data_IF_577258388960
#
_entry.id   IF_577258388960
#
_cell.length_a   1.000
_cell.length_b   1.000
_cell.length_c   1.000
_cell.angle_alpha   90.00
_cell.angle_beta   90.00
_cell.angle_gamma   90.00
#
_symmetry.space_group_name_H-M   'P 1'
#
loop_
_entity.id
_entity.type
_entity.pdbx_description
1 polymer ?
#
# COMPACT_ATOMS: atom_id res chain seq x y z
N UNK A 1 5.34 12.82 -3.89
CA UNK A 1 4.66 12.77 -2.84
C UNK A 1 4.98 12.72 -1.64
N UNK A 2 6.25 12.08 -1.13
CA UNK A 2 6.78 12.01 0.32
C UNK A 2 7.51 13.00 0.34
N UNK A 3 7.70 14.03 -0.32
CA UNK A 3 8.32 15.52 -0.13
C UNK A 3 7.23 16.60 -0.13
N UNK A 4 5.74 17.00 -0.70
CA UNK A 4 4.68 17.21 -0.98
C UNK A 4 3.69 17.16 0.01
N UNK A 5 3.68 16.10 0.48
CA UNK A 5 2.47 15.65 1.24
C UNK A 5 3.03 16.10 3.08
N UNK A 6 4.04 15.77 3.52
CA UNK A 6 4.19 15.63 4.49
C UNK A 6 3.87 16.24 5.75
N UNK A 7 3.95 17.54 4.99
CA UNK A 7 3.55 18.33 6.43
C UNK A 7 1.58 18.58 6.35
N UNK A 8 1.11 17.81 5.61
CA UNK A 8 -0.47 17.57 5.83
C UNK A 8 -0.72 16.78 6.54
N UNK A 9 0.30 15.79 6.73
CA UNK A 9 0.15 14.37 7.62
C UNK A 9 0.50 14.42 8.82
N UNK A 10 -0.47 13.27 9.66
CA UNK A 10 -0.04 13.24 11.47
C UNK A 10 1.03 12.93 11.83
N UNK A 11 2.03 12.45 10.85
CA UNK A 11 3.40 12.11 11.00
C UNK A 11 4.30 13.41 10.76
N UNK A 12 3.95 14.49 10.53
CA UNK A 12 4.65 15.88 10.31
C UNK A 12 5.45 16.37 11.64
N UNK A 13 4.75 15.92 12.58
CA UNK A 13 4.47 16.67 14.01
C UNK A 13 4.35 18.09 14.15
N UNK A 14 3.55 18.43 12.81
CA UNK A 14 2.41 19.47 13.08
C UNK A 14 1.68 19.32 13.51
N UNK A 15 1.27 20.64 14.53
CA UNK A 15 -0.30 20.48 14.83
C UNK A 15 -1.22 20.16 14.03
N UNK A 16 -2.97 19.77 14.67
CA UNK A 16 -3.73 19.86 13.85
C UNK A 16 -4.42 21.19 13.02
N UNK A 17 -3.96 22.31 13.40
CA UNK A 17 -4.47 23.66 12.95
C UNK A 17 -3.10 23.60 11.58
N UNK A 18 -2.46 23.53 11.88
CA UNK A 18 -0.74 23.97 10.70
C UNK A 18 -1.03 22.44 9.39
N UNK A 19 -1.37 21.76 9.95
CA UNK A 19 -1.87 20.68 8.65
C UNK A 19 -3.26 21.09 8.34
N UNK A 20 -4.23 21.60 9.08
CA UNK A 20 -5.66 21.55 8.30
C UNK A 20 -5.08 23.26 7.18
N UNK A 21 -4.23 23.88 7.69
CA UNK A 21 -3.92 25.11 6.75
C UNK A 21 -3.19 24.70 5.47
N UNK A 22 -2.12 23.93 5.94
CA UNK A 22 -1.39 23.35 4.94
C UNK A 22 -2.15 22.28 3.63
N UNK A 23 -3.51 21.89 4.26
CA UNK A 23 -3.86 20.71 3.58
C UNK A 23 -5.03 21.81 2.43
N UNK A 24 -5.62 23.31 2.93
CA UNK A 24 -6.46 24.43 2.49
C UNK A 24 -5.34 24.49 1.26
N UNK A 25 -3.93 25.23 1.53
CA UNK A 25 -3.39 25.90 0.86
C UNK A 25 -2.92 25.25 -0.23
N UNK A 26 -2.79 23.94 -0.26
CA UNK A 26 -2.40 22.85 -1.21
C UNK A 26 -3.33 21.57 -1.64
N UNK A 27 -4.74 22.21 -1.49
CA UNK A 27 -5.64 21.20 -1.93
C UNK A 27 -5.70 20.71 -2.96
N UNK A 28 -5.67 20.72 -4.29
CA UNK A 28 -5.10 20.13 -5.27
C UNK A 28 -3.69 19.05 -5.76
N UNK A 29 -3.05 19.28 -5.21
CA UNK A 29 -1.91 18.80 -4.91
C UNK A 29 -2.06 17.64 -3.93
N UNK A 30 -2.96 18.20 -2.79
CA UNK A 30 -3.29 16.66 -1.42
C UNK A 30 -4.17 15.86 -2.62
N UNK A 31 -5.14 16.05 -3.05
CA UNK A 31 -5.62 15.53 -3.66
C UNK A 31 -5.51 14.61 -4.66
N UNK A 32 -4.26 15.16 -5.43
CA UNK A 32 -3.75 14.50 -6.53
C UNK A 32 -2.83 13.45 -5.96
N UNK A 33 -2.53 13.74 -5.06
CA UNK A 33 -1.44 13.15 -3.93
C UNK A 33 -2.32 11.53 -3.75
N UNK A 34 -2.97 11.64 -3.09
CA UNK A 34 -4.00 10.66 -2.44
C UNK A 34 -4.66 9.55 -3.81
N UNK A 35 -5.17 10.73 -4.76
CA UNK A 35 -5.78 9.86 -5.84
C UNK A 35 -4.15 9.00 -6.66
N UNK A 36 -2.96 9.43 -6.59
CA UNK A 36 -2.01 8.61 -7.24
C UNK A 36 -1.75 7.43 -6.20
N UNK A 37 -1.93 7.51 -4.85
CA UNK A 37 -2.15 6.52 -3.96
C UNK A 37 -2.75 5.39 -4.14
N UNK A 38 -4.05 6.06 -4.54
CA UNK A 38 -5.29 4.49 -4.38
C UNK A 38 -5.13 3.84 -5.92
N UNK A 39 -4.46 4.26 -7.06
CA UNK A 39 -3.63 4.03 -8.26
C UNK A 39 -2.51 3.24 -7.92
N UNK A 40 -1.57 3.41 -6.94
CA UNK A 40 -0.53 2.44 -6.99
C UNK A 40 -1.33 1.30 -5.66
N UNK A 41 -2.35 1.07 -5.61
CA UNK A 41 -3.11 0.20 -4.46
C UNK A 41 -3.48 -0.45 -5.49
N UNK A 42 -4.50 0.00 -6.50
CA UNK A 42 -4.83 -0.84 -7.76
C UNK A 42 -4.00 -1.76 -8.37
N UNK A 43 -3.04 -1.13 -8.31
CA UNK A 43 -1.46 -1.09 -9.36
C UNK A 43 -1.07 -2.34 -8.95
N UNK A 44 -0.96 -2.60 -7.37
CA UNK A 44 -0.73 -4.10 -6.77
C UNK A 44 -1.72 -4.72 -6.70
N UNK A 45 -3.12 -5.09 -6.55
CA UNK A 45 -3.37 -5.52 -6.86
C UNK A 45 -3.63 -6.11 -8.61
N UNK A 46 -3.42 -5.39 -9.42
CA UNK A 46 -3.23 -5.39 -10.87
C UNK A 46 -1.97 -6.52 -10.80
N UNK A 47 -0.89 -5.91 -10.61
CA UNK A 47 -0.28 -6.95 -10.82
C UNK A 47 0.56 -8.11 -9.76
N UNK A 48 -0.68 -8.23 -8.86
CA UNK A 48 -0.70 -9.60 -8.01
C UNK A 48 -1.57 -10.53 -8.90
N UNK A 49 -2.42 -10.30 -9.80
CA UNK A 49 -3.17 -11.16 -10.89
C UNK A 49 -2.45 -11.61 -12.16
N UNK A 50 -1.87 -10.38 -12.53
CA UNK A 50 -0.27 -10.89 -13.63
C UNK A 50 0.19 -11.76 -12.71
N UNK A 51 0.72 -12.10 -11.72
CA UNK A 51 1.64 -13.03 -11.40
C UNK A 51 1.07 -14.46 -11.27
N UNK A 52 -0.58 -14.42 -11.22
CA UNK A 52 -1.34 -15.79 -11.32
C UNK A 52 -0.84 -16.50 -12.06
N UNK A 53 -0.82 -16.79 -13.33
CA UNK A 53 -0.34 -17.57 -14.36
C UNK A 53 1.15 -18.27 -14.12
N UNK A 54 1.66 -17.56 -13.12
CA UNK A 54 3.40 -18.40 -13.10
C UNK A 54 3.24 -18.91 -11.41
N UNK A 55 2.01 -19.01 -11.00
CA UNK A 55 1.68 -19.27 -9.37
C UNK A 55 0.88 -20.57 -9.75
N UNK A 56 1.36 -22.11 -9.19
CA UNK A 56 0.39 -23.26 -9.38
C UNK A 56 -1.08 -22.99 -8.76
N UNK A 57 -1.86 -23.85 -9.04
CA UNK A 57 -3.21 -23.69 -8.91
C UNK A 57 -2.95 -24.36 -7.66
N UNK A 58 -3.47 -23.58 -6.46
CA UNK A 58 -4.13 -24.15 -5.43
C UNK A 58 -4.99 -23.06 -4.55
N UNK A 59 -5.51 -23.61 -3.24
CA UNK A 59 -6.48 -22.74 -2.17
C UNK A 59 -5.37 -21.75 -1.98
N UNK A 60 -4.75 -21.74 -1.86
CA UNK A 60 -3.74 -21.04 -1.57
C UNK A 60 -3.76 -19.72 -2.25
N UNK A 61 -3.08 -19.97 -3.30
CA UNK A 61 -3.59 -19.46 -4.34
C UNK A 61 -4.44 -18.20 -4.36
N UNK A 62 -5.46 -19.11 -3.92
CA UNK A 62 -7.24 -18.15 -4.56
C UNK A 62 -7.31 -17.36 -2.64
N UNK A 63 -6.99 -17.62 -1.77
CA UNK A 63 -6.59 -17.13 -0.78
C UNK A 63 -6.05 -15.97 -0.52
N UNK A 64 -4.41 -16.02 -1.21
CA UNK A 64 -4.02 -15.20 -1.45
C UNK A 64 -4.68 -13.71 -2.51
N UNK A 65 -4.58 -14.05 -2.84
CA UNK A 65 -5.51 -13.08 -4.30
C UNK A 65 -6.80 -12.32 -3.53
N UNK A 66 -7.14 -13.24 -2.90
CA UNK A 66 -8.42 -12.63 -1.92
C UNK A 66 -8.25 -11.94 -1.17
N UNK A 67 -7.02 -12.24 -0.24
CA UNK A 67 -6.63 -11.28 0.84
C UNK A 67 -6.32 -10.15 0.17
N UNK A 68 -5.22 -10.09 -0.77
CA UNK A 68 -4.97 -8.71 -1.83
C UNK A 68 -6.45 -7.67 -1.82
N UNK A 69 -7.05 -8.56 -2.72
CA UNK A 69 -8.25 -7.56 -2.46
C UNK A 69 -9.20 -6.93 -1.43
N UNK A 70 -9.09 -7.82 -0.75
CA UNK A 70 -9.91 -7.68 1.08
C UNK A 70 -8.96 -6.21 1.36
N UNK A 71 -7.51 -6.12 1.19
CA UNK A 71 -7.14 -5.06 1.90
C UNK A 71 -7.50 -4.06 0.69
N UNK A 72 -7.16 -3.84 -0.45
CA UNK A 72 -7.51 -2.87 -1.02
C UNK A 72 -8.93 -2.26 -1.09
N UNK A 73 -10.21 -2.48 -0.35
CA UNK A 73 -11.21 -2.18 -0.04
C UNK A 73 -11.03 -0.62 0.95
N UNK A 74 -10.44 -1.45 2.56
CA UNK A 74 -10.19 -0.28 3.30
C UNK A 74 -8.94 0.95 3.28
N UNK A 75 -8.33 0.49 1.92
CA UNK A 75 -7.06 0.79 1.79
C UNK A 75 -7.59 2.00 1.29
N UNK A 76 -8.59 1.71 -0.30
CA UNK A 76 -8.91 3.10 -1.10
C UNK A 76 -10.05 3.66 -0.18
N UNK A 77 -10.92 3.36 0.84
CA UNK A 77 -11.75 3.43 1.95
C UNK A 77 -10.62 5.07 2.75
N UNK A 78 -9.78 4.75 3.06
CA UNK A 78 -9.01 5.75 3.83
C UNK A 78 -8.69 6.84 2.97
N UNK A 79 -8.06 5.93 1.77
CA UNK A 79 -7.80 7.16 0.73
C UNK A 79 -8.40 8.13 0.43
N UNK A 80 -9.99 7.55 0.06
CA UNK A 80 -10.94 8.91 -0.08
C UNK A 80 -11.69 9.60 1.36
N UNK A 81 -11.33 9.24 2.30
CA UNK A 81 -11.04 9.60 3.35
C UNK A 81 -10.19 11.00 4.05
N UNK A 82 -9.15 10.75 3.14
CA UNK A 82 -7.75 11.56 3.10
C UNK A 82 -7.89 12.93 2.12
N UNK A 83 -8.49 12.30 0.93
CA UNK A 83 -8.88 13.13 -0.37
C UNK A 83 -9.75 14.40 -0.06
N UNK A 84 -10.62 13.51 0.38
CA UNK A 84 -11.88 13.72 0.02
C UNK A 84 -13.03 14.55 1.04
N UNK A 85 -12.83 13.94 2.57
CA UNK A 85 -13.41 13.89 3.56
C UNK A 85 -12.65 14.88 4.43
N UNK A 86 -11.69 14.55 4.98
CA UNK A 86 -10.89 15.57 5.75
C UNK A 86 -10.70 16.96 5.25
N UNK A 87 -10.45 17.61 3.90
CA UNK A 87 -10.38 18.86 3.50
C UNK A 87 -11.56 19.52 4.13
N UNK A 88 -12.84 19.12 3.77
CA UNK A 88 -13.97 19.94 3.94
C UNK A 88 -14.00 19.52 5.52
N UNK A 89 -13.70 18.72 6.19
CA UNK A 89 -14.00 18.48 7.77
C UNK A 89 -14.78 19.57 8.34
N UNK A 90 -13.72 20.51 8.66
CA UNK A 90 -14.14 21.67 9.60
C UNK A 90 -14.92 22.55 9.49
N UNK A 91 -15.88 22.32 7.94
CA UNK A 91 -17.32 23.20 7.62
C UNK A 91 -17.75 22.70 8.48
N UNK A 92 -18.12 21.24 8.99
CA UNK A 92 -18.61 20.33 9.87
C UNK A 92 -18.81 20.46 11.24
N UNK A 93 -17.57 20.92 11.91
CA UNK A 93 -16.53 20.85 13.03
C UNK A 93 -15.63 22.08 13.00
N UNK A 94 -15.72 23.11 13.37
CA UNK A 94 -14.58 24.54 12.88
C UNK A 94 -13.62 24.03 14.62
N UNK A 95 -14.00 23.14 15.32
CA UNK A 95 -12.58 22.49 16.47
C UNK A 95 -11.70 21.52 16.02
N UNK A 96 -11.82 21.28 14.77
CA UNK A 96 -11.31 20.33 14.04
C UNK A 96 -10.70 19.02 14.89
N UNK A 97 -11.38 18.80 15.86
CA UNK A 97 -11.69 17.06 16.69
C UNK A 97 -12.30 15.95 15.66
N UNK A 98 -13.31 16.66 14.80
CA UNK A 98 -13.66 15.18 13.96
C UNK A 98 -12.42 15.63 12.66
N UNK A 99 -11.57 16.39 12.24
CA UNK A 99 -10.68 15.79 11.42
C UNK A 99 -9.60 14.97 12.13
N UNK A 100 -9.28 15.42 13.15
CA UNK A 100 -8.32 14.09 14.37
C UNK A 100 -8.61 12.74 14.10
N UNK A 101 -10.40 12.86 14.29
CA UNK A 101 -10.71 11.40 14.60
C UNK A 101 -10.67 10.61 13.13
N UNK A 102 -10.76 11.26 11.92
CA UNK A 102 -10.82 10.98 10.49
C UNK A 102 -9.86 10.68 10.36
N UNK A 103 -8.28 11.71 10.82
CA UNK A 103 -7.05 11.01 10.65
C UNK A 103 -6.87 9.51 11.35
N UNK A 104 -6.90 9.43 12.28
CA UNK A 104 -6.62 8.41 13.22
C UNK A 104 -8.05 6.96 12.20
N UNK A 105 -8.50 6.61 11.82
CA UNK A 105 -8.96 6.51 11.50
C UNK A 105 -8.72 5.84 10.31
N UNK A 106 -8.34 6.85 9.33
CA UNK A 106 -7.81 6.34 7.94
C UNK A 106 -6.67 5.98 7.81
N UNK A 107 -5.59 6.52 9.04
CA UNK A 107 -4.88 5.46 9.16
C UNK A 107 -4.68 4.14 9.51
N UNK A 108 -5.46 4.10 10.07
CA UNK A 108 -6.25 2.40 10.55
C UNK A 108 -6.31 1.68 9.53
N UNK A 109 -7.11 2.31 8.55
CA UNK A 109 -7.91 1.47 7.81
C UNK A 109 -6.91 1.10 6.36
N UNK A 110 -6.07 2.51 6.19
CA UNK A 110 -4.87 1.82 5.24
C UNK A 110 -3.15 1.78 6.01
N UNK A 111 -2.76 2.12 6.71
CA UNK A 111 -1.46 1.55 7.41
C UNK A 111 -1.54 0.51 7.91
N UNK A 112 -2.47 -0.40 8.93
CA UNK A 112 -2.84 -1.61 9.74
C UNK A 112 -3.49 -1.97 8.43
N UNK A 113 -5.16 -2.03 8.46
CA UNK A 113 -5.64 -3.24 7.89
C UNK A 113 -5.32 -3.36 6.33
N UNK A 114 -5.74 -2.09 5.82
CA UNK A 114 -5.59 -2.42 4.57
C UNK A 114 -4.13 -3.30 3.85
N UNK A 115 -3.16 -2.65 4.17
CA UNK A 115 -1.76 -3.07 4.19
C UNK A 115 -1.58 -3.99 4.77
N UNK A 116 -2.15 -4.56 5.73
CA UNK A 116 -2.11 -5.80 6.57
C UNK A 116 -2.44 -6.84 5.67
N UNK A 117 -3.58 -6.95 5.43
CA UNK A 117 -4.32 -7.84 4.84
C UNK A 117 -3.14 -8.16 3.17
N UNK A 118 -3.44 -7.16 2.17
CA UNK A 118 -2.55 -7.25 1.34
C UNK A 118 -0.81 -7.76 0.91
N UNK A 119 -0.84 -7.23 1.95
CA UNK A 119 0.69 -7.77 2.46
C UNK A 119 0.91 -9.10 2.97
N UNK A 120 0.15 -9.68 3.47
CA UNK A 120 -0.45 -11.21 3.70
C UNK A 120 -0.50 -11.97 2.72
N UNK A 121 -1.47 -11.52 1.74
CA UNK A 121 -1.75 -11.76 0.56
C UNK A 121 -0.69 -12.20 -0.06
N UNK A 122 0.00 -11.33 -0.49
CA UNK A 122 1.22 -11.07 -1.23
C UNK A 122 2.30 -11.32 -0.65
N UNK A 123 2.62 -11.50 0.36
CA UNK A 123 3.76 -12.32 0.81
C UNK A 123 3.31 -14.06 0.25
N UNK A 124 2.22 -14.30 0.63
CA UNK A 124 1.60 -16.00 0.64
C UNK A 124 1.60 -16.37 -1.48
N UNK A 125 1.23 -15.01 -2.04
CA UNK A 125 1.36 -15.39 -3.47
C UNK A 125 2.90 -15.44 -3.70
N UNK A 126 3.75 -14.58 -3.31
CA UNK A 126 5.54 -14.38 -3.60
C UNK A 126 6.17 -15.56 -2.84
N UNK A 127 5.31 -16.22 -1.31
CA UNK A 127 6.33 -17.91 -1.52
C UNK A 127 5.22 -18.57 -2.72
N UNK A 128 4.61 -19.12 -2.62
CA UNK A 128 4.11 -20.18 -3.87
C UNK A 128 4.75 -19.95 -5.31
N UNK A 129 5.21 -18.51 -5.40
CA UNK A 129 6.03 -18.24 -6.64
C UNK A 129 7.36 -19.38 -7.05
N UNK A 130 7.93 -19.17 -5.35
CA UNK A 130 8.69 -20.63 -5.40
C UNK A 130 8.94 -22.06 -5.45
N UNK A 131 7.54 -22.17 -6.06
CA UNK A 131 7.51 -23.61 -6.36
C UNK A 131 7.22 -23.68 -7.80
N UNK A 132 7.28 -22.56 -8.91
CA UNK A 132 7.46 -22.61 -10.36
C UNK A 132 8.77 -22.54 -10.36
N UNK A 133 9.79 -23.86 -10.60
CA UNK A 133 11.33 -23.89 -11.15
C UNK A 133 11.66 -23.24 -12.14
N UNK A 134 10.74 -22.72 -12.88
CA UNK A 134 11.08 -21.93 -14.24
C UNK A 134 11.52 -20.46 -14.17
N UNK A 135 11.58 -20.20 -12.64
CA UNK A 135 11.06 -19.00 -12.23
C UNK A 135 12.85 -18.71 -11.83
N UNK A 136 13.58 -17.46 -12.22
CA UNK A 136 14.36 -16.90 -11.33
C UNK A 136 14.65 -17.07 -9.82
N UNK A 137 15.00 -17.99 -9.12
CA UNK A 137 14.87 -18.12 -7.47
C UNK A 137 15.04 -16.88 -6.84
N UNK A 138 16.37 -16.32 -7.59
CA UNK A 138 16.82 -14.82 -6.67
C UNK A 138 16.21 -14.06 -7.16
N UNK A 139 15.46 -13.55 -7.59
CA UNK A 139 13.95 -12.54 -8.02
C UNK A 139 13.23 -13.12 -7.02
N UNK A 140 12.35 -13.97 -7.27
CA UNK A 140 11.76 -14.27 -6.17
C UNK A 140 11.40 -13.68 -4.78
N UNK A 141 12.99 -14.31 -4.80
CA UNK A 141 13.70 -13.99 -3.13
C UNK A 141 13.65 -12.76 -2.65
N UNK A 142 14.33 -11.97 -4.09
CA UNK A 142 14.06 -10.31 -3.29
C UNK A 142 12.91 -9.61 -3.30
N UNK A 143 11.99 -10.33 -3.96
CA UNK A 143 10.90 -9.84 -3.05
C UNK A 143 10.34 -9.92 -1.86
N UNK A 144 10.39 -11.03 -1.28
CA UNK A 144 10.02 -11.50 0.13
C UNK A 144 10.28 -9.98 1.37
N UNK A 145 11.26 -9.35 1.45
CA UNK A 145 11.73 -8.63 2.52
C UNK A 145 10.43 -7.23 2.14
N UNK A 146 10.12 -7.28 0.91
CA UNK A 146 9.09 -5.82 0.72
C UNK A 146 7.99 -6.13 1.22
N UNK A 147 7.41 -7.31 1.31
CA UNK A 147 6.28 -7.50 2.50
C UNK A 147 6.52 -7.58 3.88
N UNK A 148 7.78 -8.13 4.37
CA UNK A 148 8.45 -7.53 5.75
C UNK A 148 8.03 -6.51 5.70
N UNK A 149 8.30 -4.91 5.12
CA UNK A 149 8.80 -3.63 5.44
C UNK A 149 7.15 -3.51 5.79
N UNK A 150 6.11 -3.93 4.61
CA UNK A 150 4.82 -4.19 4.88
C UNK A 150 4.12 -4.41 6.24
N UNK A 151 4.55 -5.83 6.66
CA UNK A 151 3.81 -5.79 8.21
C UNK A 151 4.72 -5.28 9.14
N UNK A 152 5.97 -4.72 9.29
CA UNK A 152 6.80 -3.65 10.06
C UNK A 152 5.93 -2.38 10.03
N UNK A 153 5.15 -1.99 8.66
CA UNK A 153 4.01 -0.73 8.72
C UNK A 153 2.82 -0.99 9.17
N UNK A 154 2.06 -2.00 9.15
CA UNK A 154 0.71 -2.27 9.81
C UNK A 154 0.86 -2.45 11.23
N UNK A 155 2.28 -2.96 12.26
CA UNK A 155 2.82 -3.10 13.34
C UNK A 155 2.84 -1.15 13.65
N UNK A 156 3.52 -0.71 13.21
CA UNK A 156 3.70 0.53 13.44
C UNK A 156 2.88 1.65 13.21
N UNK A 157 1.53 1.33 12.43
CA UNK A 157 0.33 2.15 12.49
C UNK A 157 -0.49 1.54 13.74
N UNK A 158 -0.54 0.11 14.12
CA UNK A 158 -1.56 -0.17 15.09
C UNK A 158 -1.05 0.15 16.17
N UNK A 159 0.28 0.57 16.56
CA UNK A 159 0.74 1.03 17.72
C UNK A 159 1.01 2.71 17.66
N UNK A 160 0.70 3.37 16.53
CA UNK A 160 0.39 4.39 16.15
C UNK A 160 2.31 4.97 16.69
N UNK A 161 3.24 4.58 15.85
CA UNK A 161 4.36 4.83 16.13
C UNK A 161 4.98 5.53 14.48
N UNK A 162 4.44 6.77 14.64
CA UNK A 162 4.73 7.31 13.40
C UNK A 162 5.69 7.90 12.28
N UNK A 163 6.94 7.91 13.11
CA UNK A 163 8.20 7.63 12.47
C UNK A 163 8.67 6.52 12.01
N UNK A 164 8.20 5.40 12.30
CA UNK A 164 8.56 4.01 12.42
C UNK A 164 7.75 3.72 11.23
N UNK A 165 6.76 4.09 11.57
CA UNK A 165 5.72 3.77 9.67
C UNK A 165 5.87 4.90 8.74
N UNK A 166 6.68 5.67 8.39
CA UNK A 166 7.31 6.27 7.58
C UNK A 166 8.66 5.77 7.09
N UNK A 167 9.03 5.19 8.10
CA UNK A 167 10.25 4.55 7.38
C UNK A 167 9.82 3.34 6.81
N UNK A 168 8.99 2.55 7.38
CA UNK A 168 8.44 1.34 6.51
C UNK A 168 8.16 1.19 5.40
N UNK A 169 6.93 2.36 5.32
CA UNK A 169 6.37 2.69 3.63
C UNK A 169 7.27 2.96 3.10
N UNK A 170 8.71 4.51 3.66
CA UNK A 170 9.18 4.38 2.44
C UNK A 170 10.06 3.29 2.17
N UNK A 171 10.85 2.61 3.01
CA UNK A 171 11.43 1.56 2.53
C UNK A 171 10.58 0.80 1.81
N UNK A 172 9.47 0.06 2.07
CA UNK A 172 8.65 -1.19 1.19
C UNK A 172 8.27 -0.38 -0.02
N UNK A 173 7.58 0.77 -0.18
CA UNK A 173 7.58 1.21 -1.66
C UNK A 173 8.58 1.02 -2.28
N UNK A 174 9.75 1.71 -2.04
CA UNK A 174 10.94 1.81 -2.85
C UNK A 174 11.80 0.31 -2.94
N UNK A 175 11.61 -0.78 -2.35
CA UNK A 175 11.82 -2.14 -2.30
C UNK A 175 10.74 -2.91 -3.35
N UNK A 176 9.37 -2.57 -2.96
CA UNK A 176 8.67 -3.07 -4.12
C UNK A 176 8.50 -2.78 -5.27
N UNK A 177 8.58 -1.57 -5.79
CA UNK A 177 8.90 -0.66 -6.71
C UNK A 177 9.90 -1.62 -7.69
N UNK A 178 11.10 -1.47 -7.23
CA UNK A 178 12.20 -2.12 -7.88
C UNK A 178 11.98 -3.42 -8.45
N UNK A 179 11.32 -4.58 -7.49
CA UNK A 179 10.83 -5.65 -7.31
C UNK A 179 10.36 -6.06 -8.03
N UNK A 180 8.85 -5.49 -8.31
CA UNK A 180 7.71 -5.58 -9.37
C UNK A 180 8.28 -5.03 -10.86
N UNK A 181 9.19 -4.04 -10.82
CA UNK A 181 10.20 -3.70 -11.99
C UNK A 181 10.68 -4.85 -12.95
N UNK A 182 11.43 -5.50 -11.88
CA UNK A 182 12.34 -6.58 -12.16
C UNK A 182 11.66 -7.57 -12.54
N UNK A 183 10.60 -7.89 -11.97
CA UNK A 183 9.59 -8.73 -12.41
C UNK A 183 9.08 -8.57 -13.97
N UNK A 184 8.77 -6.86 -14.03
CA UNK A 184 8.26 -6.74 -15.35
C UNK A 184 9.39 -6.75 -16.86
N UNK A 185 10.50 -6.95 -16.31
CA UNK A 185 11.73 -6.44 -17.52
C UNK A 185 11.53 -7.42 -17.04
N UNK A 186 12.15 -8.60 -16.67
CA UNK A 186 12.35 -10.14 -16.87
C UNK A 186 11.47 -11.31 -17.20
N UNK A 187 10.60 -11.44 -16.36
CA UNK A 187 9.08 -12.60 -16.19
C UNK A 187 8.16 -11.79 -17.27
N UNK A 188 7.62 -11.22 -17.32
CA UNK A 188 6.46 -10.80 -18.10
C UNK A 188 7.05 -10.57 -19.29
N UNK A 189 8.23 -9.74 -19.95
CA UNK A 189 8.69 -9.77 -20.99
C UNK A 189 8.73 -11.05 -21.62
N UNK A 190 9.03 -12.06 -20.92
CA UNK A 190 9.52 -13.33 -22.03
C UNK A 190 8.58 -14.02 -21.26
N UNK A 191 6.76 -13.82 -20.87
CA UNK A 191 5.96 -14.77 -20.18
C UNK A 191 6.12 -16.07 -20.26
N UNK A 192 6.22 -16.81 -21.75
CA UNK A 192 5.82 -17.65 -21.99
C UNK A 192 6.90 -19.05 -21.84
N UNK A 193 8.54 -18.38 -21.18
CA UNK A 193 9.25 -19.06 -20.99
C UNK A 193 8.63 -19.72 -19.22
N UNK A 194 8.04 -18.77 -18.39
CA UNK A 194 7.95 -18.60 -17.08
C UNK A 194 6.45 -19.33 -16.74
N UNK A 195 5.51 -19.07 -17.81
CA UNK A 195 3.83 -19.92 -17.54
C UNK A 195 4.18 -21.20 -16.73
N UNK A 196 3.64 -21.81 -15.89
CA UNK A 196 2.74 -23.08 -15.81
C UNK A 196 2.20 -23.45 -17.08
N UNK A 197 2.06 -24.66 -17.41
CA UNK A 197 1.36 -25.10 -18.21
C UNK A 197 -0.58 -25.52 -17.29
N UNK A 198 -1.45 -25.09 -17.47
CA UNK A 198 -2.28 -25.94 -16.71
C UNK A 198 -3.36 -27.03 -17.27
#
# INVERSE_FOLDING_TARGET
MAFVMTDGLAASGNSIAERHEFIQNNLGIWQLGWLNWMLAALGLLTFCCLLLPYIPSSEWRLLGILLVALGIAPDLSAEIIFAFIIPYSHQIDPSLATMQMLETLAMQLTGTLGNGLYNIGGFLLNALLLSNKKLPRKLVLIGLPGWCFGFGLSIACATYSMETAKFFTAAGMVWSTVWMFAITLIVFRKSDNYRLEH
#
